data_IF_372243003458
#
_entry.id   IF_372243003458
#
_cell.length_a   1.000
_cell.length_b   1.000
_cell.length_c   1.000
_cell.angle_alpha   90.00
_cell.angle_beta   90.00
_cell.angle_gamma   90.00
#
_symmetry.space_group_name_H-M   'P 1'
#
loop_
_entity.id
_entity.type
_entity.pdbx_description
1 polymer ?
#
# COMPACT_ATOMS: atom_id res chain seq x y z
N UNK A 1 -0.77 -32.91 -14.06
CA UNK A 1 -1.32 -31.52 -14.18
C UNK A 1 -2.94 -31.70 -13.38
N UNK A 2 -3.01 -30.65 -12.58
CA UNK A 2 -4.21 -30.03 -11.89
C UNK A 2 -4.01 -29.12 -11.72
N UNK A 3 -5.23 -28.40 -11.22
CA UNK A 3 -6.14 -27.48 -10.81
C UNK A 3 -6.48 -27.37 -9.81
N UNK A 4 -5.71 -27.23 -8.51
CA UNK A 4 -5.80 -27.25 -6.99
C UNK A 4 -6.97 -26.18 -6.89
N UNK A 5 -7.56 -26.37 -5.82
CA UNK A 5 -8.92 -25.29 -5.44
C UNK A 5 -7.96 -23.80 -4.83
N UNK A 6 -8.51 -23.07 -4.89
CA UNK A 6 -7.64 -21.72 -4.75
C UNK A 6 -8.18 -21.59 -3.08
N UNK A 7 -8.92 -21.96 -2.47
CA UNK A 7 -9.46 -21.93 -0.93
C UNK A 7 -7.99 -21.64 0.22
N UNK A 8 -8.57 -21.26 1.17
CA UNK A 8 -7.55 -21.11 2.34
C UNK A 8 -8.87 -21.89 3.48
N UNK A 9 -7.49 -22.47 4.11
CA UNK A 9 -7.78 -23.56 5.53
C UNK A 9 -8.12 -22.15 6.31
N UNK A 10 -9.23 -22.18 7.09
CA UNK A 10 -9.17 -20.62 8.38
C UNK A 10 -10.16 -21.08 8.86
N UNK A 11 -10.37 -20.90 10.48
CA UNK A 11 -11.60 -21.07 10.94
C UNK A 11 -11.81 -19.70 11.60
N UNK A 12 -10.98 -18.43 10.97
CA UNK A 12 -11.48 -17.18 11.40
C UNK A 12 -13.11 -16.60 10.52
N UNK A 13 -14.13 -16.32 11.26
CA UNK A 13 -14.81 -15.42 10.10
C UNK A 13 -14.31 -14.74 10.33
N UNK A 14 -13.61 -13.68 8.93
CA UNK A 14 -13.19 -12.92 8.46
C UNK A 14 -13.41 -11.54 8.63
N UNK A 15 -13.01 -9.94 8.81
CA UNK A 15 -13.50 -8.92 9.35
C UNK A 15 -14.28 -8.52 7.81
N UNK A 16 -13.14 -8.64 6.79
CA UNK A 16 -13.63 -8.44 5.55
C UNK A 16 -14.69 -8.78 4.56
N UNK A 17 -16.00 -9.39 4.89
CA UNK A 17 -16.98 -9.59 4.11
C UNK A 17 -16.73 -10.28 3.09
N UNK A 18 -15.72 -10.77 2.11
CA UNK A 18 -15.64 -11.67 1.19
C UNK A 18 -15.74 -12.72 1.46
N UNK A 19 -16.09 -13.36 2.48
CA UNK A 19 -15.56 -14.87 2.69
C UNK A 19 -16.23 -16.01 3.36
N UNK A 20 -17.61 -15.69 2.62
CA UNK A 20 -18.48 -16.82 3.19
C UNK A 20 -18.26 -18.26 2.68
N UNK A 21 -17.15 -18.43 2.28
CA UNK A 21 -16.71 -19.86 1.64
C UNK A 21 -15.75 -20.63 2.33
N UNK A 22 -14.54 -19.10 3.36
CA UNK A 22 -14.01 -19.59 4.13
C UNK A 22 -14.13 -20.22 5.16
N UNK A 23 -15.17 -19.88 5.93
CA UNK A 23 -15.98 -21.02 7.17
C UNK A 23 -15.96 -22.45 6.70
N UNK A 24 -15.85 -22.87 5.65
CA UNK A 24 -16.04 -24.40 5.76
C UNK A 24 -14.65 -25.21 5.14
N UNK A 25 -13.90 -24.53 5.30
CA UNK A 25 -12.50 -25.42 5.33
C UNK A 25 -11.75 -25.34 6.96
N UNK A 26 -11.63 -26.57 7.33
CA UNK A 26 -11.22 -26.60 8.78
C UNK A 26 -9.61 -26.40 8.37
N UNK A 27 -8.31 -25.74 9.37
CA UNK A 27 -7.19 -26.10 9.49
C UNK A 27 -7.13 -27.12 10.60
N UNK A 28 -8.12 -27.89 10.86
CA UNK A 28 -7.61 -28.66 12.06
C UNK A 28 -7.48 -30.32 11.62
N UNK A 29 -7.18 -29.67 9.91
CA UNK A 29 -6.96 -31.51 9.44
C UNK A 29 -5.73 -31.58 9.68
N UNK A 30 -5.71 -33.13 9.78
CA UNK A 30 -4.08 -33.88 9.92
C UNK A 30 -3.34 -33.37 8.42
N UNK A 31 -3.85 -33.01 7.11
CA UNK A 31 -3.02 -32.91 6.46
C UNK A 31 -2.63 -31.85 6.60
N UNK A 32 -3.13 -30.54 7.34
CA UNK A 32 -3.02 -28.92 7.51
C UNK A 32 -2.12 -29.58 8.69
N UNK A 33 -2.19 -29.86 9.40
CA UNK A 33 -1.31 -29.88 10.65
C UNK A 33 0.12 -30.37 10.39
N UNK A 34 -0.13 -31.32 9.57
CA UNK A 34 1.22 -31.85 9.14
C UNK A 34 2.20 -30.71 8.28
N UNK A 35 1.34 -30.23 7.29
CA UNK A 35 1.51 -29.48 5.96
C UNK A 35 2.26 -28.12 6.89
N UNK A 36 1.52 -27.01 8.12
CA UNK A 36 1.96 -26.45 8.23
C UNK A 36 3.55 -26.47 9.51
N UNK A 37 3.83 -27.44 9.81
CA UNK A 37 5.12 -28.11 10.69
C UNK A 37 6.46 -27.95 9.45
N UNK A 38 6.12 -28.24 7.70
CA UNK A 38 7.19 -28.61 6.95
C UNK A 38 7.05 -26.98 6.05
N UNK A 39 6.03 -26.54 5.59
CA UNK A 39 5.57 -25.56 5.02
C UNK A 39 5.14 -24.38 5.59
N UNK A 40 5.12 -23.96 7.13
CA UNK A 40 4.82 -22.82 7.65
C UNK A 40 3.28 -22.36 7.42
N UNK A 41 3.12 -20.55 7.19
CA UNK A 41 1.51 -20.61 6.86
C UNK A 41 1.39 -20.73 5.85
N UNK A 42 2.12 -21.41 4.35
CA UNK A 42 1.67 -21.53 3.22
C UNK A 42 0.34 -22.74 3.23
N UNK A 43 0.69 -23.34 4.07
CA UNK A 43 -0.31 -24.52 4.27
C UNK A 43 -1.85 -23.65 4.52
N UNK A 44 -2.12 -22.79 5.12
CA UNK A 44 -3.16 -22.07 4.78
C UNK A 44 -4.12 -22.02 3.48
N UNK A 45 -3.22 -22.11 2.16
CA UNK A 45 -2.97 -21.68 0.67
C UNK A 45 -4.03 -23.62 0.44
N UNK A 46 -4.66 -23.83 0.19
CA UNK A 46 -4.95 -25.74 -0.28
C UNK A 46 -4.17 -26.13 -1.64
N UNK A 47 -3.85 -24.64 -2.27
CA UNK A 47 -3.19 -25.56 -2.98
C UNK A 47 -2.06 -25.50 -2.97
N UNK A 48 -0.74 -24.77 -2.04
CA UNK A 48 -0.13 -24.64 -1.26
C UNK A 48 0.22 -26.59 -1.02
N UNK A 49 -0.70 -27.03 -0.26
CA UNK A 49 -0.76 -28.29 0.34
C UNK A 49 -0.57 -29.02 -1.09
N UNK A 50 -1.79 -29.18 -1.69
CA UNK A 50 -1.40 -29.64 -3.06
C UNK A 50 -0.08 -29.92 -3.91
N UNK A 51 0.12 -28.77 -4.52
CA UNK A 51 1.54 -29.13 -5.14
C UNK A 51 2.65 -29.37 -3.46
N UNK A 52 2.84 -29.54 -2.83
CA UNK A 52 3.67 -29.73 -1.70
C UNK A 52 3.65 -31.34 -1.51
N UNK A 53 2.29 -31.49 -1.68
CA UNK A 53 1.96 -33.10 -1.67
C UNK A 53 2.74 -33.94 -2.91
N UNK A 54 2.46 -33.27 -3.79
CA UNK A 54 2.47 -33.88 -5.35
C UNK A 54 4.57 -34.08 -5.04
N UNK A 55 4.54 -33.13 -4.89
CA UNK A 55 6.52 -32.71 -4.70
C UNK A 55 7.13 -34.55 -3.76
N UNK A 56 6.25 -33.98 -2.77
CA UNK A 56 6.96 -35.50 -1.52
C UNK A 56 6.41 -36.81 -2.11
N UNK A 57 5.53 -37.08 -2.69
CA UNK A 57 5.24 -38.41 -2.91
C UNK A 57 5.37 -38.68 -4.76
N UNK A 58 5.60 -38.00 -5.19
CA UNK A 58 5.72 -38.39 -6.66
C UNK A 58 7.41 -38.01 -7.00
N UNK A 59 7.98 -38.54 -7.14
CA UNK A 59 9.44 -38.06 -7.04
C UNK A 59 9.59 -38.15 -8.49
N UNK A 60 10.77 -36.82 -9.19
CA UNK A 60 10.59 -36.80 -10.27
C UNK A 60 9.79 -36.62 -11.36
N UNK A 61 8.79 -36.32 -11.31
CA UNK A 61 7.66 -35.81 -12.08
C UNK A 61 7.90 -34.65 -12.57
N UNK A 62 7.13 -34.08 -13.51
CA UNK A 62 6.59 -32.66 -14.24
C UNK A 62 5.42 -32.70 -13.89
N UNK A 63 5.24 -31.56 -12.88
CA UNK A 63 3.72 -30.97 -12.04
C UNK A 63 3.65 -29.79 -12.91
N UNK A 64 2.36 -29.81 -13.59
CA UNK A 64 1.64 -28.57 -14.59
C UNK A 64 0.51 -27.94 -13.71
N UNK A 65 0.60 -27.13 -13.11
CA UNK A 65 -0.63 -26.49 -12.73
C UNK A 65 -1.04 -25.06 -12.21
N UNK A 66 -2.47 -24.79 -11.93
CA UNK A 66 -2.73 -23.63 -11.73
C UNK A 66 -2.77 -22.87 -10.88
N UNK A 67 -2.05 -21.73 -10.32
CA UNK A 67 -2.14 -21.29 -9.10
C UNK A 67 -2.14 -19.90 -8.93
N UNK A 68 -2.02 -18.90 -7.66
CA UNK A 68 -1.62 -17.53 -7.75
C UNK A 68 -0.72 -18.00 -7.51
N UNK A 69 0.22 -16.59 -7.62
CA UNK A 69 1.87 -16.04 -7.62
C UNK A 69 1.96 -15.72 -6.30
N UNK A 70 1.85 -15.97 -5.19
CA UNK A 70 2.26 -16.25 -3.81
C UNK A 70 2.92 -17.37 -3.66
N UNK A 71 3.24 -18.43 -4.42
CA UNK A 71 4.64 -19.69 -3.65
C UNK A 71 5.36 -19.14 -4.24
N UNK A 72 5.17 -18.20 -5.54
CA UNK A 72 6.53 -17.70 -6.49
C UNK A 72 7.04 -16.14 -5.19
N UNK A 73 6.67 -15.47 -5.00
CA UNK A 73 6.69 -14.02 -4.99
C UNK A 73 6.62 -13.38 -3.44
N UNK A 74 5.07 -14.19 -2.39
CA UNK A 74 4.54 -13.53 -1.55
C UNK A 74 6.23 -13.94 -0.59
N UNK A 75 6.18 -13.04 1.02
CA UNK A 75 6.37 -13.20 2.03
C UNK A 75 6.51 -14.54 2.85
N UNK A 76 4.43 -14.65 3.00
CA UNK A 76 4.20 -15.65 3.86
C UNK A 76 4.37 -17.11 3.45
N UNK A 77 5.18 -17.37 1.99
CA UNK A 77 5.39 -18.57 1.08
C UNK A 77 7.41 -18.78 1.76
N UNK A 78 7.67 -18.28 2.06
CA UNK A 78 9.42 -18.33 2.34
C UNK A 78 9.63 -19.80 2.72
N UNK A 79 8.82 -20.40 3.61
CA UNK A 79 8.77 -21.87 4.44
C UNK A 79 8.53 -22.37 3.17
N UNK A 80 7.73 -22.07 2.23
CA UNK A 80 7.11 -23.31 1.29
C UNK A 80 8.41 -22.89 0.21
N UNK A 81 8.95 -22.05 -0.07
CA UNK A 81 10.50 -22.01 -0.84
C UNK A 81 10.88 -22.65 -0.46
N UNK A 82 11.81 -22.79 1.16
CA UNK A 82 12.76 -23.56 1.52
C UNK A 82 12.88 -24.75 1.03
N UNK A 83 11.56 -25.37 1.12
CA UNK A 83 11.53 -27.01 0.98
C UNK A 83 11.03 -27.26 -0.42
N UNK A 84 10.51 -26.76 -1.34
CA UNK A 84 9.99 -26.59 -2.51
C UNK A 84 10.81 -26.30 -3.31
N UNK A 85 11.96 -27.06 -3.86
CA UNK A 85 13.05 -26.55 -4.62
C UNK A 85 12.77 -27.05 -5.78
N UNK A 86 11.63 -27.31 -6.71
CA UNK A 86 11.58 -27.63 -7.83
C UNK A 86 11.87 -26.94 -8.88
N UNK A 87 12.79 -27.11 -9.52
CA UNK A 87 13.01 -26.48 -11.21
C UNK A 87 12.19 -25.93 -11.53
N UNK A 88 11.44 -24.42 -11.88
CA UNK A 88 10.50 -24.09 -12.72
C UNK A 88 10.70 -23.73 -13.96
N UNK A 89 9.77 -24.26 -14.89
CA UNK A 89 10.77 -24.79 -16.39
C UNK A 89 10.21 -23.69 -16.98
N UNK A 90 8.60 -23.10 -16.69
CA UNK A 90 7.98 -22.33 -17.78
C UNK A 90 6.75 -21.79 -17.11
N UNK A 91 6.42 -20.33 -17.30
CA UNK A 91 4.75 -19.98 -17.11
C UNK A 91 4.20 -19.17 -17.67
N UNK A 92 3.03 -19.33 -17.65
CA UNK A 92 2.60 -18.13 -18.29
C UNK A 92 0.74 -17.88 -17.56
N UNK A 93 0.96 -16.60 -17.73
CA UNK A 93 -0.20 -16.07 -16.61
C UNK A 93 -1.55 -15.41 -17.65
N UNK A 94 -2.51 -15.64 -17.29
CA UNK A 94 -3.98 -15.41 -17.32
C UNK A 94 -4.59 -14.52 -16.19
N UNK A 95 -5.63 -13.66 -16.41
CA UNK A 95 -6.34 -13.06 -15.64
C UNK A 95 -7.30 -13.99 -14.69
N UNK A 96 -7.35 -14.15 -13.43
CA UNK A 96 -8.15 -14.67 -12.92
C UNK A 96 -9.94 -15.03 -13.15
N UNK A 97 -10.53 -13.89 -13.52
CA UNK A 97 -11.93 -14.17 -14.62
C UNK A 97 -11.68 -14.56 -15.62
N UNK A 98 -10.82 -15.31 -15.78
CA UNK A 98 -10.72 -16.42 -17.21
C UNK A 98 -11.45 -17.18 -16.40
N UNK A 99 -11.28 -17.80 -15.64
CA UNK A 99 -12.16 -19.36 -14.74
C UNK A 99 -13.69 -18.93 -14.19
N UNK A 100 -14.38 -19.74 -14.28
CA UNK A 100 -15.78 -19.69 -14.22
C UNK A 100 -16.10 -19.43 -12.53
N UNK A 101 -16.76 -18.45 -12.09
CA UNK A 101 -17.20 -17.98 -10.46
C UNK A 101 -15.95 -17.57 -9.79
N UNK A 102 -14.87 -16.91 -10.45
CA UNK A 102 -14.15 -15.97 -9.77
C UNK A 102 -13.99 -14.22 -10.35
N UNK A 103 -14.88 -13.27 -9.52
CA UNK A 103 -14.87 -12.14 -9.89
C UNK A 103 -13.56 -11.33 -9.65
N UNK A 104 -12.83 -11.36 -8.64
CA UNK A 104 -11.53 -10.72 -8.65
C UNK A 104 -10.36 -10.80 -10.31
N UNK A 105 -9.68 -9.55 -10.35
CA UNK A 105 -9.10 -9.64 -11.42
C UNK A 105 -7.34 -9.51 -10.74
N UNK A 106 -6.85 -10.78 -10.95
CA UNK A 106 -5.52 -11.09 -10.01
C UNK A 106 -5.14 -11.48 -11.20
N UNK A 107 -3.63 -12.06 -11.47
CA UNK A 107 -2.92 -12.83 -12.01
C UNK A 107 -3.11 -14.31 -11.64
N UNK A 108 -3.50 -14.99 -12.41
CA UNK A 108 -2.97 -17.18 -11.95
C UNK A 108 -2.02 -17.55 -12.85
N UNK A 109 -1.04 -18.25 -12.09
CA UNK A 109 0.27 -18.90 -13.16
C UNK A 109 -0.29 -20.29 -13.72
N UNK A 110 -0.59 -20.43 -15.13
CA UNK A 110 -0.23 -21.95 -15.16
C UNK A 110 1.83 -22.19 -15.22
N UNK A 111 2.14 -23.09 -14.22
CA UNK A 111 3.22 -23.45 -13.68
C UNK A 111 3.72 -24.84 -14.18
N UNK A 112 5.02 -25.19 -14.84
CA UNK A 112 5.54 -25.97 -15.24
C UNK A 112 6.67 -26.14 -14.40
N UNK A 113 6.50 -27.58 -13.58
CA UNK A 113 7.71 -27.74 -12.49
C UNK A 113 8.22 -29.11 -12.91
N UNK A 114 9.47 -29.08 -12.79
CA UNK A 114 10.64 -29.94 -12.70
C UNK A 114 10.73 -30.60 -11.66
N UNK A 115 10.39 -31.49 -10.82
CA UNK A 115 10.11 -32.37 -9.03
C UNK A 115 11.60 -32.58 -9.46
N UNK A 116 12.40 -33.43 -10.07
CA UNK A 116 13.44 -33.97 -9.84
C UNK A 116 14.80 -33.20 -10.14
N UNK A 117 14.48 -31.82 -10.52
CA UNK A 117 16.00 -30.92 -10.42
C UNK A 117 15.41 -29.98 -9.84
N UNK A 118 16.97 -29.98 -8.34
CA UNK A 118 16.76 -29.07 -7.67
C UNK A 118 17.42 -27.64 -7.83
N UNK A 119 16.23 -26.24 -8.22
CA UNK A 119 16.90 -25.22 -8.32
C UNK A 119 15.80 -24.10 -7.76
N UNK A 120 16.59 -23.42 -6.87
CA UNK A 120 15.62 -22.30 -5.83
C UNK A 120 14.84 -21.32 -7.42
N UNK A 121 14.03 -20.98 -6.88
CA UNK A 121 13.41 -19.91 -7.87
C UNK A 121 14.00 -18.53 -7.38
N UNK A 122 14.63 -18.07 -8.83
CA UNK A 122 15.26 -16.46 -8.65
C UNK A 122 14.14 -15.52 -9.30
N UNK A 123 14.21 -16.11 -10.85
CA UNK A 123 13.09 -15.39 -11.51
C UNK A 123 12.98 -15.85 -12.61
N UNK A 124 11.74 -15.70 -13.62
CA UNK A 124 11.19 -16.24 -14.66
C UNK A 124 10.75 -15.31 -15.93
N UNK A 125 10.60 -15.49 -17.14
CA UNK A 125 10.15 -14.64 -18.25
C UNK A 125 8.75 -15.15 -18.43
N UNK A 126 7.39 -14.42 -18.23
CA UNK A 126 5.99 -15.56 -18.68
C UNK A 126 5.25 -14.59 -19.21
N UNK A 127 4.93 -15.38 -20.23
CA UNK A 127 4.20 -15.06 -21.18
C UNK A 127 2.74 -14.79 -20.76
N UNK A 128 2.24 -13.55 -21.03
CA UNK A 128 0.97 -13.49 -20.47
C UNK A 128 0.15 -13.26 -21.90
N UNK A 129 -1.00 -13.57 -21.35
CA UNK A 129 -2.39 -13.67 -22.35
C UNK A 129 -3.36 -13.20 -21.47
N UNK A 130 -4.42 -12.60 -22.26
CA UNK A 130 -5.34 -11.62 -22.43
C UNK A 130 -6.65 -13.47 -21.72
N UNK A 131 -7.61 -13.12 -21.37
CA UNK A 131 -9.17 -13.61 -21.59
C UNK A 131 -9.68 -14.43 -22.73
N UNK A 132 -9.41 -13.99 -23.95
CA UNK A 132 -9.18 -15.00 -24.54
C UNK A 132 -8.34 -15.90 -25.16
N UNK A 133 -7.72 -15.77 -24.50
CA UNK A 133 -6.01 -16.64 -24.98
C UNK A 133 -5.12 -15.99 -26.31
N UNK A 134 -5.39 -14.76 -25.83
CA UNK A 134 -4.23 -14.19 -26.67
C UNK A 134 -3.08 -13.60 -25.75
N UNK A 135 -1.91 -14.18 -27.23
CA UNK A 135 -0.35 -13.22 -26.40
C UNK A 135 -0.45 -11.74 -26.35
N UNK A 136 -0.60 -11.17 -25.14
CA UNK A 136 -0.17 -9.68 -25.22
C UNK A 136 0.67 -9.41 -24.38
N UNK A 137 1.80 -9.48 -23.77
CA UNK A 137 3.03 -9.50 -23.55
C UNK A 137 3.84 -10.84 -22.53
N UNK A 138 4.99 -9.95 -22.25
CA UNK A 138 5.45 -10.50 -21.62
C UNK A 138 6.20 -10.28 -20.10
N UNK A 139 6.51 -10.96 -18.97
CA UNK A 139 6.35 -10.04 -17.76
C UNK A 139 7.80 -10.81 -17.07
N UNK A 140 8.64 -10.26 -16.68
CA UNK A 140 9.03 -10.58 -15.63
C UNK A 140 8.90 -11.29 -14.63
N UNK A 141 8.92 -12.43 -13.57
CA UNK A 141 8.66 -12.62 -12.31
C UNK A 141 9.43 -12.66 -11.28
N UNK A 142 9.96 -12.20 -10.69
CA UNK A 142 11.02 -12.14 -9.80
C UNK A 142 11.22 -12.41 -8.13
N UNK A 143 11.90 -12.92 -7.76
CA UNK A 143 11.86 -13.06 -6.22
C UNK A 143 12.52 -12.54 -5.22
N UNK A 144 12.07 -11.75 -4.27
CA UNK A 144 12.70 -10.68 -3.76
C UNK A 144 12.93 -11.53 -2.01
N UNK A 145 13.72 -11.32 -1.48
CA UNK A 145 14.10 -11.87 -0.28
C UNK A 145 13.04 -10.85 0.85
N UNK A 146 12.33 -11.43 2.15
CA UNK A 146 11.45 -10.40 2.92
C UNK A 146 12.65 -9.39 3.50
N UNK A 147 13.69 -9.31 3.55
CA UNK A 147 14.42 -8.14 4.28
C UNK A 147 14.89 -7.00 3.13
N UNK A 148 14.66 -7.53 2.24
CA UNK A 148 14.30 -6.25 0.77
C UNK A 148 13.50 -5.91 0.57
N UNK A 149 12.41 -5.82 1.22
CA UNK A 149 11.01 -4.88 0.57
C UNK A 149 10.40 -3.83 1.33
N UNK A 150 9.61 -3.49 1.13
CA UNK A 150 9.07 -1.79 1.38
C UNK A 150 9.20 -1.58 3.06
N UNK A 151 8.26 -2.74 3.07
CA UNK A 151 7.78 -3.04 4.52
C UNK A 151 9.15 -3.27 5.64
N UNK A 152 9.73 -3.89 5.57
CA UNK A 152 11.47 -3.52 5.87
C UNK A 152 11.60 -2.18 5.77
N UNK A 153 12.47 -1.64 5.03
CA UNK A 153 12.59 -0.36 4.68
C UNK A 153 11.66 0.93 5.57
N UNK A 154 10.43 0.58 5.41
CA UNK A 154 10.02 1.41 6.41
C UNK A 154 10.34 1.20 7.50
N UNK A 155 9.99 0.06 8.75
CA UNK A 155 9.85 0.01 9.92
C UNK A 155 11.41 0.57 10.28
N UNK A 156 12.56 0.77 9.51
CA UNK A 156 13.78 1.38 10.27
C UNK A 156 13.58 2.65 10.71
N UNK A 157 12.45 3.80 10.43
CA UNK A 157 12.13 4.55 10.66
C UNK A 157 11.00 4.74 11.48
N UNK A 158 11.03 3.54 12.57
CA UNK A 158 9.73 3.72 13.39
C UNK A 158 10.59 3.94 14.69
N UNK A 159 9.64 5.39 15.26
CA UNK A 159 9.88 6.05 16.61
C UNK A 159 9.52 5.74 17.80
N UNK A 160 10.19 5.52 18.51
CA UNK A 160 9.07 5.95 20.26
C UNK A 160 8.62 6.74 21.08
N UNK A 161 7.75 7.68 20.39
CA UNK A 161 7.76 8.77 21.01
C UNK A 161 6.39 8.35 22.11
N UNK A 162 6.10 9.63 22.99
CA UNK A 162 5.14 9.06 24.03
C UNK A 162 3.78 9.78 22.81
N UNK A 163 2.68 9.92 23.58
CA UNK A 163 1.40 9.37 22.55
C UNK A 163 0.87 10.74 21.80
N UNK A 164 1.44 11.91 22.42
CA UNK A 164 1.15 13.59 21.77
C UNK A 164 2.17 13.48 20.29
N UNK A 165 3.06 12.99 20.17
CA UNK A 165 4.05 13.13 19.35
C UNK A 165 4.05 12.07 17.99
N UNK A 166 2.48 11.68 17.61
CA UNK A 166 2.10 11.42 16.61
C UNK A 166 1.33 11.78 15.74
N UNK A 167 1.00 12.68 14.22
CA UNK A 167 0.16 12.87 13.52
C UNK A 167 -0.47 12.21 13.02
N UNK A 168 -0.06 11.12 12.19
CA UNK A 168 -0.91 9.84 11.82
C UNK A 168 -0.29 8.85 12.14
N UNK A 169 -1.15 7.62 11.01
CA UNK A 169 -0.29 5.94 11.11
C UNK A 169 -0.75 4.67 9.94
N UNK A 170 -0.47 4.22 9.84
CA UNK A 170 -0.60 3.08 9.28
C UNK A 170 -1.18 1.90 9.98
N UNK A 171 -2.44 1.57 9.38
CA UNK A 171 -2.95 0.60 10.24
C UNK A 171 -2.20 -0.38 10.15
N UNK A 172 -1.35 -1.12 9.33
CA UNK A 172 -1.20 -2.22 8.69
C UNK A 172 0.50 -1.76 7.60
N UNK A 173 1.45 -2.42 7.57
CA UNK A 173 2.17 -2.19 6.39
C UNK A 173 1.86 -3.19 5.57
N UNK A 174 2.10 -2.87 4.37
CA UNK A 174 2.15 -3.79 3.04
C UNK A 174 3.14 -3.23 2.10
N UNK A 175 3.29 -4.51 1.34
CA UNK A 175 4.13 -4.33 0.21
C UNK A 175 4.08 -5.23 -1.43
N UNK A 176 2.31 -4.75 -1.30
CA UNK A 176 1.76 -5.08 -2.37
C UNK A 176 0.62 -4.18 -3.10
N UNK A 177 -0.03 -4.46 -4.04
CA UNK A 177 -1.06 -3.06 -4.14
C UNK A 177 -2.31 -3.33 -4.04
N UNK A 178 -2.08 -4.30 -2.90
CA UNK A 178 -3.39 -4.89 -2.67
C UNK A 178 -3.64 -4.83 -1.03
N UNK A 179 -2.73 -4.61 -0.20
CA UNK A 179 -2.54 -4.66 1.12
C UNK A 179 -1.97 -3.29 1.69
N UNK A 180 -2.73 -2.79 3.10
CA UNK A 180 -2.46 -1.54 3.79
C UNK A 180 -2.46 -0.53 2.97
N UNK A 181 -3.46 0.04 2.73
CA UNK A 181 -3.86 0.86 1.92
C UNK A 181 -4.66 2.71 2.00
N UNK A 182 -4.24 1.78 3.54
CA UNK A 182 -5.13 3.32 4.34
C UNK A 182 -3.85 4.20 4.88
N UNK A 183 -3.87 5.85 4.94
CA UNK A 183 -3.29 6.26 5.60
C UNK A 183 -4.92 6.91 7.20
N UNK A 184 -4.48 7.19 8.25
CA UNK A 184 -5.20 7.20 9.32
C UNK A 184 -4.62 8.48 9.91
N UNK A 185 -5.13 9.75 9.90
CA UNK A 185 -4.82 11.04 10.59
C UNK A 185 -5.22 10.70 12.53
N UNK A 186 -4.47 11.09 12.91
CA UNK A 186 -4.19 10.03 14.54
C UNK A 186 -4.65 11.87 15.21
N UNK A 187 -5.56 11.38 16.56
CA UNK A 187 -5.42 12.58 17.23
C UNK A 187 -4.94 12.80 18.74
N UNK A 188 -4.85 13.79 18.83
CA UNK A 188 -4.53 14.02 20.01
C UNK A 188 -5.50 13.14 21.15
N UNK A 189 -5.15 12.53 22.69
CA UNK A 189 -5.86 11.53 23.57
C UNK A 189 -6.56 10.36 23.12
N UNK A 190 -6.32 10.07 22.18
CA UNK A 190 -6.49 8.31 21.78
C UNK A 190 -5.82 7.82 22.09
N UNK A 191 -6.27 6.41 22.80
CA UNK A 191 -5.26 5.66 23.62
C UNK A 191 -5.09 4.72 22.36
N UNK A 192 -3.44 4.55 22.49
CA UNK A 192 -3.30 4.27 21.32
C UNK A 192 -3.34 2.57 21.93
N UNK A 193 -4.15 2.10 21.37
CA UNK A 193 -3.92 0.09 21.22
C UNK A 193 -2.33 -0.17 20.47
N UNK A 194 -1.37 -0.52 21.04
CA UNK A 194 -0.61 -1.20 20.60
C UNK A 194 -0.87 -2.26 20.11
N UNK A 195 -1.37 -2.43 19.00
CA UNK A 195 -1.83 -3.81 18.54
C UNK A 195 -0.43 -3.85 17.78
N UNK A 196 0.23 -4.89 17.23
CA UNK A 196 1.15 -5.42 16.90
C UNK A 196 1.34 -4.97 15.22
N UNK A 197 1.15 -4.04 14.36
CA UNK A 197 1.37 -3.87 12.95
C UNK A 197 0.95 -2.38 12.83
N UNK A 198 0.82 -1.88 13.34
CA UNK A 198 0.47 -0.35 13.35
C UNK A 198 1.97 0.36 13.46
N UNK A 199 2.39 1.29 12.29
CA UNK A 199 3.08 2.24 12.20
C UNK A 199 2.74 3.81 12.16
N UNK A 200 3.35 4.19 13.48
CA UNK A 200 3.03 5.62 13.67
C UNK A 200 3.63 6.34 13.08
N UNK A 201 3.04 7.29 12.34
CA UNK A 201 3.59 8.72 11.66
C UNK A 201 3.94 9.86 12.67
N UNK A 202 5.06 10.31 12.58
CA UNK A 202 5.47 11.22 13.63
C UNK A 202 6.47 12.95 13.25
N UNK A 203 6.74 13.84 13.12
CA UNK A 203 7.66 14.65 12.57
C UNK A 203 8.61 14.34 12.03
N UNK A 204 9.71 13.55 12.38
CA UNK A 204 10.72 12.49 12.16
C UNK A 204 11.02 11.48 11.14
N UNK A 205 9.79 10.80 10.87
CA UNK A 205 9.63 9.92 9.89
C UNK A 205 8.76 10.52 8.64
N UNK A 206 7.68 11.92 8.58
CA UNK A 206 7.32 12.51 7.71
C UNK A 206 7.11 11.98 6.79
N UNK A 207 8.28 12.38 6.24
CA UNK A 207 9.05 12.10 4.44
C UNK A 207 9.19 11.23 3.89
N UNK A 208 10.00 10.30 4.75
CA UNK A 208 9.79 8.40 4.40
C UNK A 208 8.18 7.84 4.41
N UNK A 209 7.52 8.46 5.73
CA UNK A 209 5.91 7.96 5.41
C UNK A 209 5.30 8.05 4.07
N UNK A 210 5.46 9.53 4.04
CA UNK A 210 4.70 9.86 2.69
C UNK A 210 5.26 9.21 1.50
N UNK A 211 6.57 9.12 0.94
CA UNK A 211 7.47 8.14 -0.16
C UNK A 211 6.61 7.14 0.15
N UNK A 212 6.75 6.17 1.14
CA UNK A 212 5.96 4.52 1.15
C UNK A 212 4.22 4.72 1.02
N UNK A 213 4.02 5.86 0.99
CA UNK A 213 2.16 5.79 0.79
C UNK A 213 2.34 6.13 -0.43
N UNK A 214 3.36 7.26 -1.22
CA UNK A 214 2.91 7.64 -2.58
C UNK A 214 3.12 6.73 -3.52
N UNK A 215 4.55 6.13 -3.42
CA UNK A 215 4.93 4.99 -4.49
C UNK A 215 4.22 4.13 -4.27
N UNK A 216 3.57 3.71 -3.46
CA UNK A 216 2.43 2.26 -3.56
C UNK A 216 1.19 2.31 -4.07
N UNK A 217 0.66 4.05 -4.43
CA UNK A 217 -0.88 4.62 -4.45
C UNK A 217 -0.42 5.57 -6.07
N UNK A 218 0.97 5.78 -6.28
CA UNK A 218 0.79 6.37 -7.96
C UNK A 218 0.43 5.95 -8.96
N UNK A 219 0.70 4.43 -8.38
CA UNK A 219 0.98 3.59 -9.82
C UNK A 219 -0.78 2.99 -9.89
N UNK A 220 -1.34 2.41 -10.88
CA UNK A 220 -2.53 1.90 -11.09
C UNK A 220 -2.38 0.77 -11.02
N UNK A 221 -3.26 -0.11 -9.96
CA UNK A 221 -3.58 -1.26 -9.85
C UNK A 221 -3.67 -2.15 -10.80
N UNK A 222 -3.29 -3.18 -11.83
CA UNK A 222 -3.93 -3.38 -12.48
C UNK A 222 -3.79 -5.10 -12.43
N UNK A 223 -4.83 -5.95 -13.34
CA UNK A 223 -4.40 -7.19 -13.02
C UNK A 223 -3.33 -8.46 -13.34
N UNK A 224 -2.61 -7.65 -13.76
CA UNK A 224 -0.85 -8.30 -14.04
C UNK A 224 -0.16 -7.58 -13.36
N UNK A 225 -0.03 -6.45 -12.44
CA UNK A 225 1.14 -6.10 -11.42
C UNK A 225 0.37 -5.89 -9.80
N UNK A 226 -0.85 -6.52 -9.87
CA UNK A 226 -1.52 -6.88 -8.23
C UNK A 226 -0.49 -7.41 -7.01
N UNK A 227 0.17 -8.42 -8.11
CA UNK A 227 1.07 -9.06 -6.95
C UNK A 227 2.41 -8.43 -7.04
N UNK A 228 2.87 -7.64 -7.61
CA UNK A 228 4.14 -7.08 -8.07
C UNK A 228 4.68 -6.33 -6.48
N UNK A 229 5.86 -7.16 -5.91
CA UNK A 229 5.77 -6.35 -4.61
C UNK A 229 7.00 -5.33 -4.80
N UNK A 230 6.39 -4.38 -3.85
CA UNK A 230 7.79 -3.25 -3.59
C UNK A 230 8.96 -3.45 -2.63
N UNK A 231 10.01 -3.16 -3.07
CA UNK A 231 11.03 -3.18 -2.40
C UNK A 231 11.96 -2.15 -1.71
N UNK A 232 12.73 -2.57 -1.00
CA UNK A 232 13.75 -1.63 -0.48
C UNK A 232 14.45 -1.25 -1.39
N UNK A 233 14.48 0.43 -1.67
CA UNK A 233 14.76 1.13 -2.71
C UNK A 233 16.45 1.40 -2.46
N UNK A 234 16.64 2.53 -3.51
CA UNK A 234 18.80 2.63 -3.00
C UNK A 234 18.33 4.08 -2.77
N UNK A 235 19.45 4.80 -2.28
CA UNK A 235 20.02 5.55 -1.43
C UNK A 235 19.41 6.91 -1.93
N UNK A 236 19.52 6.87 -3.69
CA UNK A 236 19.65 8.07 -4.38
C UNK A 236 18.05 8.61 -4.28
N UNK A 237 17.10 8.04 -3.75
CA UNK A 237 15.89 8.82 -2.93
C UNK A 237 16.33 9.97 -2.33
N UNK A 238 17.46 9.79 -1.63
CA UNK A 238 17.62 10.64 -0.32
C UNK A 238 18.10 12.22 -0.96
N UNK A 239 18.87 11.71 -2.08
CA UNK A 239 18.86 12.86 -2.88
C UNK A 239 18.06 13.76 -3.61
N UNK A 240 17.11 13.34 -4.20
CA UNK A 240 16.08 13.38 -4.86
C UNK A 240 14.81 14.27 -4.38
N UNK A 241 15.35 15.65 -3.90
CA UNK A 241 14.57 16.42 -3.28
C UNK A 241 13.21 16.75 -3.76
N UNK A 242 13.29 16.66 -4.95
CA UNK A 242 11.50 17.49 -5.36
C UNK A 242 11.14 15.39 -5.29
N UNK A 243 11.43 14.81 -5.54
CA UNK A 243 10.89 13.58 -5.81
C UNK A 243 10.21 12.96 -3.88
N UNK A 244 11.10 13.64 -2.99
CA UNK A 244 10.38 13.71 -1.83
C UNK A 244 9.40 14.63 -2.16
N UNK A 245 9.06 15.91 -2.22
CA UNK A 245 8.14 16.65 -2.00
C UNK A 245 7.28 16.62 -2.59
N UNK A 246 7.51 15.89 -3.69
CA UNK A 246 6.20 15.27 -5.03
C UNK A 246 5.35 14.46 -4.42
N UNK A 247 6.05 13.09 -3.58
CA UNK A 247 5.76 12.18 -2.66
C UNK A 247 4.83 13.25 -1.18
N UNK A 248 5.29 14.33 -0.61
CA UNK A 248 4.64 14.59 0.06
C UNK A 248 3.29 14.91 -0.51
N UNK A 249 3.13 16.03 -1.23
CA UNK A 249 2.00 16.59 -1.82
C UNK A 249 0.78 15.49 -2.22
N UNK A 250 1.43 14.44 -2.82
CA UNK A 250 0.17 13.18 -3.23
C UNK A 250 -0.20 12.53 -1.85
N UNK A 251 0.28 12.54 -0.58
CA UNK A 251 0.23 11.76 0.10
C UNK A 251 -0.73 12.78 1.22
N UNK A 252 -0.92 14.33 1.44
CA UNK A 252 -1.31 15.13 1.78
C UNK A 252 -2.81 14.96 1.21
N UNK A 253 -3.59 14.77 -0.22
CA UNK A 253 -4.42 15.18 -1.05
C UNK A 253 -4.46 13.79 -1.64
N UNK A 254 -4.37 12.38 -1.08
CA UNK A 254 -4.63 10.67 -1.73
C UNK A 254 -6.16 10.98 -0.83
N UNK A 255 -6.96 10.36 -1.99
CA UNK A 255 -8.23 10.00 -1.23
C UNK A 255 -8.70 9.07 -0.35
N UNK A 256 -7.27 7.70 -0.08
CA UNK A 256 -7.14 7.01 1.09
C UNK A 256 -6.94 7.86 2.54
N UNK A 257 -7.18 8.79 2.71
CA UNK A 257 -6.74 9.67 4.07
C UNK A 257 -8.19 9.73 4.60
N UNK A 258 -8.01 8.92 6.07
CA UNK A 258 -8.84 9.09 6.63
C UNK A 258 -9.18 9.92 7.97
N UNK A 259 -9.46 11.18 8.45
CA UNK A 259 -9.60 11.37 9.84
C UNK A 259 -10.36 10.61 10.67
N UNK A 260 -9.56 10.55 11.71
CA UNK A 260 -10.60 9.72 13.00
C UNK A 260 -10.82 11.47 13.99
N UNK A 261 -11.78 11.78 14.18
CA UNK A 261 -11.93 12.84 15.61
C UNK A 261 -11.23 13.46 16.08
N UNK A 262 -10.60 14.54 16.62
CA UNK A 262 -10.07 15.77 17.41
C UNK A 262 -8.84 16.53 16.22
N UNK A 263 -7.73 16.67 16.54
CA UNK A 263 -6.87 17.47 16.20
C UNK A 263 -6.42 16.88 14.75
N UNK A 264 -6.54 17.92 13.65
CA UNK A 264 -5.72 17.31 12.46
C UNK A 264 -4.42 17.91 12.27
N UNK A 265 -3.53 17.52 12.17
CA UNK A 265 -2.28 17.58 11.78
C UNK A 265 -1.62 17.69 10.48
N UNK A 266 -2.61 17.20 9.85
CA UNK A 266 -2.87 16.99 8.28
C UNK A 266 -3.16 17.78 7.31
N UNK A 267 -3.75 19.16 7.50
CA UNK A 267 -4.48 20.42 6.97
C UNK A 267 -3.18 21.19 6.35
N UNK A 268 -2.61 21.27 5.26
CA UNK A 268 -1.28 21.98 4.83
C UNK A 268 -1.63 23.50 4.38
N UNK A 269 -2.99 24.67 4.85
CA UNK A 269 -3.08 25.63 4.47
C UNK A 269 -3.64 26.25 6.20
N UNK A 270 -3.23 27.54 6.04
CA UNK A 270 -3.96 28.45 7.39
C UNK A 270 -5.32 28.66 7.40
N UNK A 271 -5.65 29.28 8.17
CA UNK A 271 -6.79 29.59 8.17
C UNK A 271 -7.37 30.96 7.00
N UNK A 272 -6.91 31.45 7.30
CA UNK A 272 -6.66 32.66 6.05
C UNK A 272 -6.56 32.42 5.09
N UNK A 273 -5.70 31.47 4.45
CA UNK A 273 -5.82 30.51 3.24
C UNK A 273 -7.07 29.90 2.62
N UNK A 274 -8.04 29.40 3.52
CA UNK A 274 -8.90 29.09 3.34
C UNK A 274 -10.30 29.49 3.85
N UNK A 275 -10.28 30.94 4.48
CA UNK A 275 -11.34 31.61 4.77
C UNK A 275 -12.00 30.82 5.90
N UNK A 276 -11.28 30.15 6.71
CA UNK A 276 -12.04 29.44 7.92
C UNK A 276 -12.85 30.51 8.86
N UNK A 277 -13.37 30.32 9.18
CA UNK A 277 -14.60 31.06 10.47
C UNK A 277 -13.64 31.05 11.97
N UNK A 278 -13.53 29.84 12.14
CA UNK A 278 -13.03 29.45 13.08
C UNK A 278 -11.40 28.11 13.43
N UNK A 279 -10.15 28.80 14.57
CA UNK A 279 -9.04 27.90 14.50
C UNK A 279 -8.75 26.66 14.04
N UNK A 280 -7.88 26.33 13.49
CA UNK A 280 -7.93 24.68 13.75
C UNK A 280 -6.93 24.46 14.50
N UNK A 281 -7.25 23.53 14.79
CA UNK A 281 -6.81 23.01 16.43
C UNK A 281 -5.54 22.54 16.23
N UNK A 282 -4.05 22.58 14.99
CA UNK A 282 -3.28 22.19 14.89
C UNK A 282 -2.62 22.79 13.35
N UNK A 283 -1.16 23.66 13.37
CA UNK A 283 -0.87 24.33 12.49
C UNK A 283 0.81 23.02 11.91
N UNK A 284 0.50 21.75 12.43
CA UNK A 284 1.58 21.28 12.09
C UNK A 284 2.44 21.67 10.50
N UNK A 285 1.69 20.66 10.02
CA UNK A 285 1.87 21.08 8.56
C UNK A 285 2.48 22.09 7.83
N UNK A 286 1.74 23.65 8.45
CA UNK A 286 1.89 24.42 7.69
C UNK A 286 2.90 25.09 8.10
N UNK A 287 3.29 24.94 9.20
CA UNK A 287 4.81 24.68 10.47
C UNK A 287 5.75 23.97 9.53
N UNK A 288 5.54 22.45 9.04
CA UNK A 288 6.61 21.96 8.53
C UNK A 288 6.74 22.50 6.88
N UNK A 289 6.09 22.36 6.38
CA UNK A 289 5.87 23.00 5.16
C UNK A 289 6.89 24.60 5.08
N UNK A 290 6.82 25.35 5.72
CA UNK A 290 7.50 26.77 6.10
C UNK A 290 8.66 26.52 6.49
N UNK A 291 9.17 25.62 7.06
CA UNK A 291 10.67 24.85 7.12
C UNK A 291 10.49 25.94 8.73
N UNK A 292 9.31 26.15 9.59
CA UNK A 292 9.57 26.53 10.80
C UNK A 292 9.40 25.60 12.00
N UNK A 293 9.20 24.17 11.60
CA UNK A 293 9.93 22.95 12.17
C UNK A 293 11.12 22.58 12.75
N UNK A 294 11.78 23.12 11.56
CA UNK A 294 13.22 22.52 11.17
C UNK A 294 13.86 23.95 12.11
N UNK A 295 13.67 24.57 12.67
CA UNK A 295 14.52 26.02 13.25
C UNK A 295 13.92 26.38 14.82
N UNK A 296 13.57 24.75 15.73
CA UNK A 296 13.89 24.46 16.96
C UNK A 296 15.46 25.07 17.63
N UNK A 297 15.60 26.21 18.57
CA UNK A 297 16.71 26.64 19.17
C UNK A 297 17.09 25.33 20.36
N UNK A 298 18.34 24.61 19.57
CA UNK A 298 19.12 23.79 20.59
C UNK A 298 19.40 22.14 20.24
N UNK A 299 18.63 22.06 18.95
CA UNK A 299 18.85 20.53 19.06
C UNK A 299 20.60 20.30 18.60
N UNK A 300 20.86 19.76 19.34
CA UNK A 300 22.85 19.53 18.89
C UNK A 300 22.56 18.30 17.55
N UNK A 301 23.18 18.70 16.47
CA UNK A 301 23.01 18.18 15.01
C UNK A 301 24.07 16.63 16.13
N UNK A 302 23.30 15.70 16.07
CA UNK A 302 24.18 14.48 16.44
C UNK A 302 24.55 13.63 15.01
N UNK A 303 25.92 14.37 14.51
CA UNK A 303 26.87 13.66 13.33
C UNK A 303 27.43 12.72 13.30
N UNK A 304 26.87 11.90 14.15
CA UNK A 304 26.82 10.45 14.36
C UNK A 304 25.82 9.48 14.32
N UNK A 305 24.38 10.28 14.29
CA UNK A 305 23.26 9.50 13.86
C UNK A 305 23.60 9.23 12.42
N UNK A 306 23.60 8.24 11.56
CA UNK A 306 23.19 8.11 10.33
C UNK A 306 21.75 8.26 9.57
N UNK A 307 21.14 8.91 10.22
CA UNK A 307 19.53 9.51 9.59
C UNK A 307 19.87 11.52 9.33
N UNK A 308 19.83 11.45 7.81
CA UNK A 308 19.37 13.09 7.56
C UNK A 308 18.11 13.46 8.39
N UNK A 309 18.02 14.03 8.77
CA UNK A 309 17.18 14.64 9.46
C UNK A 309 16.28 15.11 8.22
N UNK A 310 15.22 14.59 7.65
CA UNK A 310 14.71 15.19 6.57
C UNK A 310 13.53 16.36 6.99
N UNK A 311 13.42 17.06 8.22
CA UNK A 311 12.99 18.22 8.45
C UNK A 311 13.15 19.22 7.78
N UNK A 312 12.24 20.19 7.48
CA UNK A 312 12.62 21.21 6.51
C UNK A 312 13.16 22.62 6.98
N UNK A 313 14.50 22.84 6.76
CA UNK A 313 14.65 24.27 7.84
C UNK A 313 14.53 25.56 6.91
N UNK A 314 14.13 25.32 5.43
CA UNK A 314 13.80 26.10 4.50
C UNK A 314 12.24 25.88 4.27
N UNK A 315 11.72 26.90 3.82
CA UNK A 315 10.44 26.39 2.89
C UNK A 315 10.23 25.32 2.24
N UNK A 316 9.35 24.45 2.20
CA UNK A 316 9.13 23.30 0.86
C UNK A 316 8.86 23.67 -0.53
N UNK A 317 10.05 23.48 -1.00
CA UNK A 317 9.29 24.21 -2.50
C UNK A 317 8.55 23.13 -3.34
N UNK A 318 7.56 22.64 -4.09
CA UNK A 318 7.11 21.69 -4.99
C UNK A 318 7.36 22.29 -6.32
N UNK A 319 7.38 20.64 -7.07
CA UNK A 319 7.14 21.34 -8.26
C UNK A 319 5.71 21.58 -8.72
N UNK A 320 6.02 22.04 -9.65
CA UNK A 320 4.56 22.58 -10.71
C UNK A 320 3.30 21.66 -10.57
N UNK A 321 3.50 20.00 -10.68
CA UNK A 321 2.57 19.70 -10.57
C UNK A 321 2.01 19.23 -9.11
N UNK A 322 3.03 19.00 -8.24
CA UNK A 322 2.60 19.32 -7.07
C UNK A 322 2.18 20.36 -6.39
N UNK A 323 2.37 21.14 -6.56
CA UNK A 323 1.88 22.82 -6.52
C UNK A 323 0.64 22.66 -7.08
N UNK A 324 0.11 22.22 -8.04
CA UNK A 324 -0.96 22.70 -8.69
C UNK A 324 -2.08 21.65 -8.24
N UNK A 325 -1.38 20.13 -7.33
CA UNK A 325 -2.21 19.61 -6.29
C UNK A 325 -2.93 20.51 -5.18
N UNK A 326 -1.70 21.09 -4.53
CA UNK A 326 -2.08 22.03 -3.30
C UNK A 326 -3.00 22.74 -3.58
N UNK A 327 -2.83 23.79 -5.11
CA UNK A 327 -3.81 24.55 -5.24
C UNK A 327 -4.94 24.54 -5.32
N UNK A 328 -5.22 23.50 -5.97
CA UNK A 328 -6.88 22.33 -6.30
C UNK A 328 -7.37 22.12 -4.45
N UNK A 329 -6.84 21.38 -3.69
CA UNK A 329 -6.61 21.52 -2.86
C UNK A 329 -7.42 22.34 -1.87
N UNK A 330 -6.19 23.93 -1.65
CA UNK A 330 -7.04 25.11 -1.30
C UNK A 330 -8.10 25.40 -1.76
N UNK A 331 -8.66 25.48 -3.33
CA UNK A 331 -9.71 25.48 -3.55
C UNK A 331 -10.88 24.84 -3.05
N UNK A 332 -10.87 23.67 -3.27
CA UNK A 332 -11.81 23.00 -2.58
C UNK A 332 -11.94 23.03 -1.02
N UNK A 333 -11.10 23.29 -0.17
CA UNK A 333 -11.08 23.84 1.83
C UNK A 333 -11.81 24.94 1.16
N UNK A 334 -11.18 26.16 0.77
CA UNK A 334 -12.09 27.25 0.84
C UNK A 334 -13.80 27.24 0.36
N UNK A 335 -14.00 26.55 -0.44
CA UNK A 335 -15.25 26.20 -1.13
C UNK A 335 -16.14 25.25 0.45
N UNK A 336 -15.41 24.30 1.08
CA UNK A 336 -15.60 23.79 2.08
C UNK A 336 -16.42 24.80 3.36
N UNK A 337 -15.44 25.65 3.42
CA UNK A 337 -14.77 26.10 5.29
C UNK A 337 -16.15 27.39 4.60
N UNK A 338 -16.69 27.78 3.01
CA UNK A 338 -17.84 28.57 3.01
C UNK A 338 -19.24 28.09 3.44
N UNK A 339 -19.33 26.45 3.84
CA UNK A 339 -20.44 26.05 3.37
C UNK A 339 -20.94 26.16 5.40
N UNK A 340 -22.30 26.05 5.43
CA UNK A 340 -23.00 26.19 7.15
C UNK A 340 -21.83 24.73 8.11
N UNK A 341 -21.89 25.42 8.90
CA UNK A 341 -21.09 24.39 10.15
C UNK A 341 -20.16 23.25 9.48
N UNK A 342 -18.88 23.93 8.83
CA UNK A 342 -17.71 23.67 8.45
C UNK A 342 -16.85 23.31 9.91
N UNK A 343 -16.42 22.20 9.43
CA UNK A 343 -15.82 21.69 10.42
C UNK A 343 -14.24 22.17 10.40
N UNK A 344 -13.53 23.09 11.31
CA UNK A 344 -12.03 23.47 11.15
C UNK A 344 -11.16 22.29 10.90
N UNK A 345 -11.05 21.03 11.82
CA UNK A 345 -10.27 20.33 11.65
C UNK A 345 -10.82 18.92 10.70
N UNK A 346 -11.67 19.55 10.02
CA UNK A 346 -12.07 18.77 8.42
C UNK A 346 -11.14 18.13 7.41
N UNK A 347 -10.99 16.87 7.22
CA UNK A 347 -9.71 16.38 6.34
C UNK A 347 -10.08 16.30 4.96
N UNK A 348 -9.53 15.85 4.31
CA UNK A 348 -10.31 15.46 2.65
C UNK A 348 -11.50 14.39 3.01
N UNK A 349 -11.44 13.54 3.72
CA UNK A 349 -12.31 12.50 4.44
C UNK A 349 -13.39 13.10 4.79
N UNK A 350 -13.42 14.06 5.80
CA UNK A 350 -14.53 14.66 6.30
C UNK A 350 -14.86 15.76 4.71
N UNK A 351 -14.45 16.22 4.00
CA UNK A 351 -15.09 17.36 3.35
C UNK A 351 -15.83 16.43 2.56
N UNK A 352 -15.21 15.17 1.68
CA UNK A 352 -16.20 14.40 1.47
C UNK A 352 -17.30 13.76 1.62
N UNK A 353 -17.43 13.53 2.42
CA UNK A 353 -18.37 13.25 3.57
C UNK A 353 -19.53 14.25 4.09
N UNK A 354 -19.39 15.23 4.35
CA UNK A 354 -20.06 16.42 4.13
C UNK A 354 -21.10 16.44 2.65
N UNK A 355 -20.06 16.71 2.14
CA UNK A 355 -20.49 16.79 0.63
C UNK A 355 -21.16 15.51 -0.28
N UNK A 356 -21.01 14.16 0.01
CA UNK A 356 -21.54 12.81 -0.70
C UNK A 356 -22.20 12.66 0.51
N UNK A 357 -22.11 12.26 1.75
CA UNK A 357 -23.10 11.76 2.67
C UNK A 357 -22.64 10.45 2.76
N UNK A 358 -23.34 9.59 3.17
CA UNK A 358 -23.72 8.18 3.84
C UNK A 358 -25.30 7.45 3.24
N UNK A 359 -24.88 6.08 2.66
CA UNK A 359 -26.29 5.72 2.78
C UNK A 359 -26.52 4.72 3.82
N UNK A 360 -27.64 4.31 3.95
CA UNK A 360 -28.16 3.71 5.29
C UNK A 360 -27.23 2.54 6.14
N UNK A 361 -26.52 1.88 5.27
CA UNK A 361 -25.38 1.02 5.95
C UNK A 361 -24.11 1.72 6.43
N UNK A 362 -23.81 3.07 6.38
CA UNK A 362 -22.81 3.63 6.51
C UNK A 362 -21.74 4.17 5.72
N UNK A 363 -21.88 3.24 4.84
CA UNK A 363 -20.80 3.62 3.45
C UNK A 363 -21.23 5.22 2.96
N UNK A 364 -20.32 5.67 2.59
CA UNK A 364 -20.24 7.45 1.74
C UNK A 364 -20.88 7.18 0.26
N UNK A 365 -21.66 7.48 0.48
CA UNK A 365 -22.26 7.73 -1.56
C UNK A 365 -21.13 8.03 -2.33
N UNK A 366 -21.17 7.20 -4.06
CA UNK A 366 -20.03 7.33 -4.52
C UNK A 366 -20.08 8.98 -5.27
N UNK A 367 -21.28 10.14 -5.27
CA UNK A 367 -20.99 10.96 -5.68
C UNK A 367 -22.22 12.03 -4.77
N UNK A 368 -21.76 13.43 -5.09
CA UNK A 368 -22.62 14.36 -4.47
C UNK A 368 -23.53 14.90 -5.28
N UNK A 369 -24.53 15.37 -4.92
CA UNK A 369 -25.53 16.76 -5.76
C UNK A 369 -25.49 18.11 -6.20
N UNK A 370 -24.06 18.26 -5.29
CA UNK A 370 -23.34 19.55 -5.33
C UNK A 370 -22.48 19.27 -6.71
N UNK A 371 -22.69 20.15 -7.41
CA UNK A 371 -21.81 20.42 -8.51
C UNK A 371 -20.69 21.68 -8.85
N UNK A 372 -20.96 21.81 -7.89
CA UNK A 372 -19.23 23.07 -7.78
C UNK A 372 -18.26 21.93 -6.99
N UNK A 373 -18.75 21.13 -5.80
CA UNK A 373 -17.84 20.04 -5.45
C UNK A 373 -17.20 19.07 -6.06
N UNK A 374 -18.36 19.05 -6.95
CA UNK A 374 -18.21 18.01 -8.35
C UNK A 374 -17.14 18.33 -9.27
N UNK A 375 -17.05 19.67 -9.27
CA UNK A 375 -15.90 20.14 -10.24
C UNK A 375 -14.37 20.15 -9.74
N UNK A 376 -14.50 20.53 -7.91
CA UNK A 376 -13.76 20.85 -7.47
C UNK A 376 -12.69 19.72 -6.98
N UNK A 377 -13.45 18.94 -6.79
CA UNK A 377 -12.95 17.26 -6.35
C UNK A 377 -12.92 16.30 -7.66
N UNK A 378 -13.09 16.89 -9.25
CA UNK A 378 -12.84 16.43 -9.96
C UNK A 378 -11.24 17.00 -10.27
N UNK A 379 -11.72 18.40 -10.55
CA UNK A 379 -9.94 18.93 -10.06
C UNK A 379 -9.07 18.50 -9.77
N UNK A 380 -9.25 18.62 -8.56
CA UNK A 380 -7.52 17.71 -7.47
C UNK A 380 -7.65 16.24 -7.83
N UNK A 381 -8.62 15.47 -8.14
CA UNK A 381 -7.76 14.18 -8.79
C UNK A 381 -7.49 14.20 -10.12
N UNK A 382 -7.55 15.18 -10.90
CA UNK A 382 -6.83 14.86 -12.15
C UNK A 382 -5.58 15.58 -12.36
N UNK A 383 -5.59 16.48 -10.95
CA UNK A 383 -4.04 16.91 -10.36
C UNK A 383 -3.08 16.09 -10.16
N UNK A 384 -3.58 15.14 -8.98
CA UNK A 384 -3.05 14.18 -8.07
C UNK A 384 -2.77 12.93 -9.43
N UNK A 385 -3.41 12.72 -10.44
CA UNK A 385 -3.02 11.74 -12.01
C UNK A 385 -1.86 12.14 -12.29
N UNK A 386 -1.93 13.86 -12.74
CA UNK A 386 -0.60 14.04 -13.00
C UNK A 386 0.89 14.07 -12.59
N UNK A 387 0.28 14.25 -10.81
CA UNK A 387 1.48 14.44 -10.08
C UNK A 387 2.15 12.78 -9.81
N UNK A 388 0.98 11.67 -10.12
CA UNK A 388 1.11 10.43 -9.90
C UNK A 388 2.07 10.06 -11.06
N UNK A 389 2.07 10.29 -12.67
CA UNK A 389 2.49 9.95 -13.82
C UNK A 389 3.90 10.64 -13.76
N UNK A 390 4.17 11.76 -12.88
CA UNK A 390 5.39 12.31 -12.69
C UNK A 390 6.20 11.70 -11.73
N UNK A 391 5.67 10.99 -10.89
CA UNK A 391 6.22 10.24 -9.45
C UNK A 391 6.57 8.79 -10.01
N UNK A 392 5.61 8.33 -10.57
CA UNK A 392 5.41 7.11 -11.24
C UNK A 392 7.18 6.73 -11.39
N UNK A 393 7.97 7.41 -13.02
CA UNK A 393 9.31 6.81 -13.02
C UNK A 393 10.10 6.64 -12.41
N UNK A 394 10.04 7.72 -11.42
CA UNK A 394 10.93 8.19 -10.32
C UNK A 394 10.79 6.52 -9.42
N UNK A 395 9.58 5.79 -9.32
CA UNK A 395 9.58 4.93 -8.13
C UNK A 395 10.62 3.54 -8.88
N UNK A 396 10.59 3.49 -10.34
CA UNK A 396 11.51 2.26 -10.44
C UNK A 396 12.75 2.34 -10.72
N UNK A 397 13.08 4.13 -10.89
CA UNK A 397 14.71 4.60 -11.06
C UNK A 397 14.92 4.49 -9.82
N UNK A 398 14.11 4.69 -8.52
CA UNK A 398 15.03 4.59 -7.26
C UNK A 398 14.65 3.20 -6.52
N UNK A 399 14.27 2.36 -7.27
CA UNK A 399 14.35 0.67 -7.23
C UNK A 399 13.26 0.65 -6.09
N UNK A 400 12.30 0.97 -5.77
CA UNK A 400 10.58 0.50 -5.16
C UNK A 400 10.22 -0.57 -5.93
N UNK A 401 10.27 -0.45 -7.03
CA UNK A 401 9.24 -1.60 -7.48
C UNK A 401 10.43 -2.06 -9.11
N UNK A 402 10.10 -3.22 -9.51
CA UNK A 402 10.90 -3.76 -10.67
C UNK A 402 9.79 -3.41 -11.98
N UNK A 403 10.87 -3.08 -13.02
CA UNK A 403 10.04 -2.56 -14.61
C UNK A 403 10.03 -4.13 -14.99
#
# INVERSE_FOLDING_TARGET
YMNPPYAEATNARTPSGSGRNRAKISNETLIHQRCIMEIGVASKELYAQFIYRCYREILGCRLAEFSKLKNLQAPNFSAFRSVFRARLEKIFLVPADTFDNVKGQFPIGFKIWNTGVEAPFHGILADVYSRDGQLISKKNIDYVEVEKNINSWIKQYRRSLSNDGYIAKFPFTGNDFQHANNLQIVQTGMVYCKTNGHFFICRENLVESCIYFSVRHCILPTWLNDRDQFLWPRDSWQEDVEFQHDCLSYALMDNQIRAQYGTNHWIPYTEYEVDAKEKFSSHFMTDFLSGRLGREKGEAVDLFAGNLDLIPKEPVVFSPEAQAVLDAGLDLWRYYHAQPNANPNAALYDIRLHFQGCKPNGHMNPKSDDPRYTELIGTLRERLKALAKKIEPKVYAHGFLLG
#
